data_IF_119719069054
#
_entry.id   IF_119719069054
#
_cell.length_a   1.000
_cell.length_b   1.000
_cell.length_c   1.000
_cell.angle_alpha   90.00
_cell.angle_beta   90.00
_cell.angle_gamma   90.00
#
_symmetry.space_group_name_H-M   'P 1'
#
loop_
_entity.id
_entity.type
_entity.pdbx_description
1 polymer ?
#
# COMPACT_ATOMS: atom_id res chain seq x y z
N UNK A 1 -0.93 -40.16 -38.75
CA UNK A 1 0.19 -39.07 -39.13
C UNK A 1 0.08 -38.72 -37.80
N UNK A 2 1.22 -38.14 -36.83
CA UNK A 2 1.16 -37.84 -35.65
C UNK A 2 1.01 -36.09 -36.08
N UNK A 3 0.00 -35.52 -35.19
CA UNK A 3 -0.15 -34.32 -35.41
C UNK A 3 0.81 -33.36 -34.36
N UNK A 4 0.68 -32.12 -35.13
CA UNK A 4 1.72 -31.47 -34.22
C UNK A 4 1.96 -31.41 -33.11
N UNK A 5 0.57 -31.74 -32.14
CA UNK A 5 0.22 -32.10 -30.91
C UNK A 5 1.21 -32.78 -30.52
N UNK A 6 0.97 -33.54 -31.19
CA UNK A 6 1.40 -35.20 -30.47
C UNK A 6 3.01 -35.19 -30.17
N UNK A 7 4.24 -34.23 -31.52
CA UNK A 7 5.26 -34.06 -31.23
C UNK A 7 5.64 -33.14 -29.79
N UNK A 8 5.09 -32.24 -29.55
CA UNK A 8 5.08 -31.20 -28.99
C UNK A 8 5.02 -32.14 -27.11
N UNK A 9 3.71 -32.44 -27.12
CA UNK A 9 2.97 -33.79 -25.96
C UNK A 9 4.08 -34.59 -25.53
N UNK A 10 4.84 -35.70 -26.49
CA UNK A 10 5.64 -36.52 -26.45
C UNK A 10 7.20 -35.87 -26.40
N UNK A 11 7.84 -34.90 -26.37
CA UNK A 11 8.77 -33.95 -26.36
C UNK A 11 8.91 -32.69 -24.68
N UNK A 12 9.32 -33.68 -23.53
CA UNK A 12 9.26 -33.08 -22.65
C UNK A 12 10.32 -31.48 -22.68
N UNK A 13 10.90 -31.72 -23.36
CA UNK A 13 12.18 -30.83 -23.55
C UNK A 13 11.47 -29.22 -24.74
N UNK A 14 10.84 -29.53 -25.84
CA UNK A 14 10.29 -28.80 -26.23
C UNK A 14 8.74 -27.88 -25.56
N UNK A 15 8.11 -29.25 -25.15
CA UNK A 15 7.11 -28.34 -24.24
C UNK A 15 7.65 -27.55 -23.20
N UNK A 16 8.57 -28.12 -22.06
CA UNK A 16 8.98 -26.94 -21.16
C UNK A 16 9.42 -25.61 -22.12
N UNK A 17 10.35 -25.76 -23.19
CA UNK A 17 10.67 -24.63 -23.82
C UNK A 17 9.83 -23.17 -24.57
N UNK A 18 8.21 -23.74 -24.81
CA UNK A 18 7.41 -23.71 -25.84
C UNK A 18 6.23 -22.69 -24.53
N UNK A 19 6.46 -23.60 -23.22
CA UNK A 19 5.63 -23.20 -21.76
C UNK A 19 6.79 -21.82 -20.89
N UNK A 20 8.17 -22.11 -21.44
CA UNK A 20 8.27 -21.41 -20.92
C UNK A 20 8.37 -19.87 -22.04
N UNK A 21 8.54 -19.88 -23.44
CA UNK A 21 8.63 -19.03 -24.33
C UNK A 21 6.28 -18.10 -24.02
N UNK A 22 5.94 -18.68 -24.06
CA UNK A 22 4.47 -18.31 -23.70
C UNK A 22 4.29 -17.25 -22.35
N UNK A 23 4.58 -18.36 -21.62
CA UNK A 23 4.51 -17.27 -20.08
C UNK A 23 5.11 -16.56 -19.93
N UNK A 24 6.51 -16.26 -20.45
CA UNK A 24 7.50 -14.71 -20.66
C UNK A 24 6.97 -14.13 -21.69
N UNK A 25 6.16 -14.19 -22.29
CA UNK A 25 5.70 -13.41 -23.12
C UNK A 25 4.41 -12.96 -22.44
N UNK A 26 3.63 -13.52 -21.94
CA UNK A 26 2.02 -13.22 -21.31
C UNK A 26 2.58 -12.55 -20.09
N UNK A 27 3.47 -12.27 -19.59
CA UNK A 27 3.94 -12.16 -17.94
C UNK A 27 4.60 -10.69 -18.73
N UNK A 28 5.60 -10.59 -19.66
CA UNK A 28 6.34 -9.27 -20.15
C UNK A 28 4.92 -7.89 -20.75
N UNK A 29 3.68 -8.33 -21.24
CA UNK A 29 2.90 -7.61 -21.48
C UNK A 29 2.02 -7.31 -20.43
N UNK A 30 2.09 -7.99 -19.43
CA UNK A 30 1.67 -7.50 -18.15
C UNK A 30 2.70 -6.40 -17.12
N UNK A 31 3.61 -6.72 -17.25
CA UNK A 31 5.00 -6.35 -16.28
C UNK A 31 5.28 -5.18 -16.69
N UNK A 32 5.28 -4.98 -18.06
CA UNK A 32 6.23 -3.96 -18.67
C UNK A 32 5.32 -2.90 -19.04
N UNK A 33 4.29 -2.74 -19.35
CA UNK A 33 2.79 -1.42 -19.34
C UNK A 33 2.82 -0.88 -17.49
N UNK A 34 3.53 -1.64 -16.56
CA UNK A 34 3.61 -0.83 -15.27
C UNK A 34 5.02 0.29 -14.90
N UNK A 35 6.23 -0.19 -15.82
CA UNK A 35 7.34 0.60 -15.56
C UNK A 35 6.57 2.16 -16.34
N UNK A 36 5.72 2.18 -17.00
CA UNK A 36 5.35 3.65 -17.50
C UNK A 36 4.27 4.29 -17.24
N UNK A 37 3.69 3.02 -15.87
CA UNK A 37 2.53 4.07 -15.13
C UNK A 37 2.88 4.77 -14.32
N UNK A 38 2.86 6.06 -13.95
CA UNK A 38 3.16 6.80 -13.35
C UNK A 38 2.06 6.68 -12.08
N UNK A 39 0.45 6.14 -12.14
CA UNK A 39 -0.22 6.48 -11.66
C UNK A 39 -0.37 5.45 -10.63
N UNK A 40 0.78 4.54 -10.36
CA UNK A 40 0.89 3.40 -9.48
C UNK A 40 2.55 3.88 -8.72
N UNK A 41 2.94 4.65 -8.84
CA UNK A 41 3.94 4.95 -8.67
C UNK A 41 4.10 6.40 -7.74
N UNK A 42 3.03 7.17 -8.09
CA UNK A 42 3.36 8.61 -7.70
C UNK A 42 2.34 8.79 -6.56
N UNK A 43 2.61 9.46 -5.01
CA UNK A 43 1.89 9.50 -4.12
C UNK A 43 0.87 10.39 -4.22
N UNK A 44 -0.65 10.70 -4.07
CA UNK A 44 -1.86 11.34 -3.73
C UNK A 44 -1.14 12.54 -2.64
N UNK A 45 -2.01 13.51 -3.85
CA UNK A 45 -1.74 14.75 -2.66
C UNK A 45 -2.06 14.74 -1.36
N UNK A 46 -0.82 14.99 -0.90
CA UNK A 46 -1.01 15.42 0.87
C UNK A 46 -0.83 14.01 1.71
N UNK A 47 -0.51 13.03 0.97
CA UNK A 47 0.41 11.29 1.54
C UNK A 47 1.50 11.25 1.74
N UNK A 48 2.39 11.65 3.13
CA UNK A 48 3.49 11.78 3.78
C UNK A 48 4.24 10.27 4.14
N UNK A 49 5.31 9.94 4.22
CA UNK A 49 6.18 9.21 4.93
C UNK A 49 5.53 8.45 5.55
N UNK A 50 5.52 7.95 6.71
CA UNK A 50 5.22 6.61 7.81
C UNK A 50 6.29 8.01 9.09
N UNK A 51 5.80 8.84 9.95
CA UNK A 51 6.24 9.09 10.85
C UNK A 51 6.93 7.69 11.84
N UNK A 52 7.80 7.55 12.81
CA UNK A 52 8.71 6.87 13.34
C UNK A 52 7.34 5.88 14.37
N UNK A 53 6.36 6.54 14.61
CA UNK A 53 5.20 6.32 15.79
C UNK A 53 4.23 5.29 14.66
N UNK A 54 3.93 5.92 13.62
CA UNK A 54 3.13 5.70 12.47
C UNK A 54 3.60 4.03 12.14
N UNK A 55 5.05 4.07 11.90
CA UNK A 55 5.63 2.55 11.03
C UNK A 55 5.98 1.69 12.38
N UNK A 56 6.09 2.25 13.51
CA UNK A 56 5.62 0.88 14.82
C UNK A 56 4.69 0.14 14.83
N UNK A 57 3.74 1.26 14.73
CA UNK A 57 2.46 0.81 14.68
C UNK A 57 1.57 -0.63 13.79
N UNK A 58 2.32 -0.06 12.08
CA UNK A 58 2.44 -0.84 11.39
C UNK A 58 2.78 -2.03 11.74
N UNK A 59 4.25 -2.05 12.05
CA UNK A 59 4.91 -3.46 12.49
C UNK A 59 4.15 -4.47 13.60
N UNK A 60 3.52 -3.51 14.08
CA UNK A 60 2.39 -4.45 15.30
C UNK A 60 1.42 -4.88 15.13
N UNK A 61 0.91 -4.19 14.06
CA UNK A 61 -0.35 -4.79 13.03
C UNK A 61 0.01 -5.78 12.46
N UNK A 62 1.22 -6.24 11.60
CA UNK A 62 1.98 -7.00 11.01
C UNK A 62 2.43 -8.11 12.10
N UNK A 63 2.95 -7.80 12.94
CA UNK A 63 3.27 -8.99 14.06
C UNK A 63 2.00 -10.06 14.52
N UNK A 64 1.11 -8.84 15.25
CA UNK A 64 -0.05 -9.47 15.52
C UNK A 64 -0.98 -10.22 14.71
N UNK A 65 -0.37 -10.22 13.49
CA UNK A 65 -1.68 -10.66 12.28
C UNK A 65 -2.88 -10.05 12.07
N UNK A 66 -2.57 -8.13 12.20
CA UNK A 66 -4.27 -8.43 12.11
C UNK A 66 -5.27 -8.26 10.75
N UNK A 67 -4.05 -8.71 9.84
CA UNK A 67 -4.12 -8.24 8.12
C UNK A 67 -4.76 -9.33 7.74
N UNK A 68 -5.00 -10.95 8.66
CA UNK A 68 -5.86 -12.03 8.34
C UNK A 68 -7.03 -11.54 8.45
N UNK A 69 -7.41 -11.04 9.03
CA UNK A 69 -9.26 -10.56 9.14
C UNK A 69 -9.69 -9.32 8.79
N UNK A 70 -8.89 -8.36 8.36
CA UNK A 70 -8.71 -7.11 8.29
C UNK A 70 -8.07 -6.89 6.86
N UNK A 71 -8.87 -5.84 6.25
CA UNK A 71 -8.43 -5.43 5.30
C UNK A 71 -7.87 -4.22 5.18
N UNK A 72 -7.42 -3.20 4.18
CA UNK A 72 -6.65 -1.91 4.40
C UNK A 72 -6.98 -1.20 2.80
N UNK A 73 -8.28 -1.95 1.96
CA UNK A 73 -8.06 -2.01 0.85
C UNK A 73 -9.74 -1.64 0.98
N UNK A 74 -10.35 -0.16 0.26
CA UNK A 74 -11.38 0.19 -0.17
C UNK A 74 -11.89 -0.48 -1.44
N UNK A 75 -12.75 -1.27 -1.56
CA UNK A 75 -13.08 -1.78 -3.27
C UNK A 75 -13.78 -0.70 -3.84
N UNK A 76 -13.79 -0.74 -5.32
CA UNK A 76 -14.38 0.34 -6.37
C UNK A 76 -16.02 -0.26 -6.07
N UNK A 77 -16.46 -0.53 -5.19
CA UNK A 77 -18.36 -1.18 -5.08
C UNK A 77 -19.16 -0.14 -4.60
N UNK A 78 -19.87 -0.15 -4.83
CA UNK A 78 -21.03 1.30 -4.16
C UNK A 78 -21.33 0.85 -2.98
N UNK A 79 -21.57 -0.16 -2.18
CA UNK A 79 -21.89 -0.81 -0.87
C UNK A 79 -20.59 -0.33 -0.33
N UNK A 80 -19.31 -0.34 -0.39
CA UNK A 80 -18.04 -0.34 0.32
C UNK A 80 -17.50 1.15 0.38
N UNK A 81 -17.89 1.87 -0.79
CA UNK A 81 -17.89 3.45 -0.77
C UNK A 81 -18.46 3.93 0.12
N UNK A 82 -19.89 3.49 -0.08
CA UNK A 82 -20.77 4.18 1.08
C UNK A 82 -20.57 3.99 2.31
N UNK A 83 -20.26 2.86 3.08
CA UNK A 83 -19.67 2.34 4.52
C UNK A 83 -18.49 2.79 4.75
N UNK A 84 -17.56 2.84 3.66
CA UNK A 84 -15.94 3.35 4.24
C UNK A 84 -15.36 4.41 3.43
N UNK A 85 -16.06 5.16 2.67
CA UNK A 85 -15.88 6.75 1.92
C UNK A 85 -14.96 6.16 0.69
N UNK A 86 -14.21 6.72 0.15
CA UNK A 86 -13.68 6.70 -1.49
C UNK A 86 -12.75 5.90 -1.19
N UNK A 87 -13.32 4.47 -2.88
CA UNK A 87 -12.75 3.67 -2.85
C UNK A 87 -10.77 3.93 -2.97
N UNK A 88 -9.58 2.67 -2.49
CA UNK A 88 -8.68 2.76 -2.76
C UNK A 88 -7.83 3.24 -3.39
N UNK A 89 -7.02 4.13 -4.14
CA UNK A 89 -6.31 4.31 -4.98
C UNK A 89 -4.44 3.67 -4.77
N UNK A 90 -4.00 3.39 -5.76
CA UNK A 90 -2.67 2.85 -5.64
C UNK A 90 -1.37 3.98 -4.87
N UNK A 91 -1.66 5.40 -5.79
CA UNK A 91 -0.79 6.28 -4.80
C UNK A 91 -1.27 6.56 -3.61
N UNK A 92 -1.71 6.17 -2.67
CA UNK A 92 -2.02 5.87 -1.50
C UNK A 92 -1.49 4.94 -0.20
N UNK A 93 -0.39 4.29 -0.92
CA UNK A 93 0.26 3.20 -0.40
C UNK A 93 1.55 3.26 -0.93
N UNK A 94 2.25 3.97 -1.79
CA UNK A 94 3.44 4.30 -2.26
C UNK A 94 4.62 4.21 -0.74
N UNK A 95 4.09 4.20 0.08
CA UNK A 95 5.14 4.00 1.26
C UNK A 95 4.48 2.83 2.11
N UNK A 96 3.91 1.89 1.83
CA UNK A 96 3.42 0.77 2.49
C UNK A 96 3.69 -0.29 1.41
N UNK A 97 4.87 -0.79 1.89
CA UNK A 97 5.63 -1.94 1.44
C UNK A 97 6.01 -3.03 2.28
N UNK A 98 5.42 -4.25 2.40
CA UNK A 98 4.45 -5.20 1.23
C UNK A 98 3.33 -4.31 2.05
N UNK A 99 2.20 -4.28 0.58
CA UNK A 99 1.16 -3.67 1.00
C UNK A 99 0.15 -5.17 1.39
N UNK A 100 -1.02 -4.04 2.31
CA UNK A 100 -1.69 -4.69 3.47
C UNK A 100 -3.07 -4.83 3.19
N UNK A 101 -2.95 -5.01 1.55
CA UNK A 101 -4.52 -4.26 1.26
C UNK A 101 -5.50 -5.81 2.03
N UNK A 102 -5.12 -7.20 1.97
CA UNK A 102 -5.89 -8.13 2.33
C UNK A 102 -7.05 -8.78 1.24
N UNK A 103 -7.80 -9.84 1.01
CA UNK A 103 -8.77 -9.94 0.38
C UNK A 103 -9.26 -10.93 1.36
N UNK A 104 -9.52 -11.00 2.54
CA UNK A 104 -10.57 -11.37 3.35
C UNK A 104 -11.06 -10.34 4.78
N UNK A 105 -11.86 -10.60 4.71
CA UNK A 105 -12.64 -9.35 5.83
C UNK A 105 -13.59 -10.08 7.04
N UNK A 106 -12.97 -10.67 7.85
CA UNK A 106 -13.67 -11.43 9.30
C UNK A 106 -14.25 -10.13 9.74
N UNK A 107 -13.45 -9.35 9.99
CA UNK A 107 -13.92 -8.00 10.36
C UNK A 107 -13.82 -6.78 9.51
N UNK A 108 -13.95 -5.44 9.82
CA UNK A 108 -14.11 -4.31 8.36
C UNK A 108 -12.83 -3.68 8.14
N UNK A 109 -12.84 -2.92 7.07
CA UNK A 109 -11.88 -2.77 6.39
C UNK A 109 -11.06 -1.64 6.91
N UNK A 110 -9.69 -1.16 7.62
CA UNK A 110 -9.25 0.23 8.31
C UNK A 110 -8.78 0.92 7.26
N UNK A 111 -8.60 0.71 6.03
CA UNK A 111 -8.28 1.86 5.10
C UNK A 111 -8.75 2.98 5.55
N UNK A 112 -9.86 3.70 6.39
CA UNK A 112 -10.28 5.06 6.33
C UNK A 112 -11.11 4.78 7.74
N UNK A 113 -10.05 3.93 9.11
CA UNK A 113 -10.62 4.02 10.63
C UNK A 113 -9.68 5.09 11.13
N UNK A 114 -8.90 5.62 10.86
CA UNK A 114 -8.44 7.07 11.34
C UNK A 114 -9.05 8.08 11.38
N UNK A 115 -9.58 8.71 13.05
CA UNK A 115 -10.14 9.75 13.43
C UNK A 115 -11.54 9.53 13.39
N UNK A 116 -12.22 7.97 13.42
CA UNK A 116 -13.68 7.89 13.26
C UNK A 116 -14.25 7.14 14.61
N UNK A 117 -12.76 6.86 15.42
CA UNK A 117 -13.36 6.73 16.63
C UNK A 117 -12.35 7.45 17.34
N UNK A 118 -12.37 7.49 19.14
CA UNK A 118 -11.60 8.27 19.64
C UNK A 118 -10.14 6.80 19.99
N UNK A 119 -8.98 7.96 19.96
CA UNK A 119 -7.98 6.99 20.66
C UNK A 119 -8.25 5.90 21.77
N UNK A 120 -9.23 6.54 22.63
CA UNK A 120 -9.53 5.24 23.89
C UNK A 120 -10.21 4.66 23.26
N UNK A 121 -11.43 4.49 22.81
CA UNK A 121 -12.23 3.64 21.69
C UNK A 121 -10.94 2.44 21.85
N UNK A 122 -10.10 2.82 20.65
CA UNK A 122 -8.77 2.09 19.89
C UNK A 122 -8.51 1.27 21.45
N UNK A 123 -7.84 1.76 22.20
CA UNK A 123 -7.10 1.19 23.06
C UNK A 123 -7.97 0.51 23.82
N UNK A 124 -9.03 0.17 24.18
CA UNK A 124 -10.24 -0.67 25.03
C UNK A 124 -10.09 -1.99 23.96
N UNK A 125 -10.83 -1.52 22.75
CA UNK A 125 -11.14 -2.33 21.61
C UNK A 125 -10.32 -3.42 21.19
N UNK A 126 -8.60 -2.59 21.92
CA UNK A 126 -7.76 -3.87 21.51
C UNK A 126 -7.56 -4.72 22.27
N UNK A 127 -7.31 -3.84 23.83
CA UNK A 127 -7.68 -4.97 25.14
C UNK A 127 -8.82 -5.81 24.73
N UNK A 128 -9.78 -5.36 24.41
CA UNK A 128 -11.32 -5.99 24.78
C UNK A 128 -12.24 -5.67 23.82
N UNK A 129 -12.26 -6.47 22.83
CA UNK A 129 -13.29 -5.51 21.40
C UNK A 129 -14.73 -6.14 22.03
N UNK A 130 -15.06 -7.00 22.82
CA UNK A 130 -16.53 -6.65 23.78
C UNK A 130 -17.01 -5.53 24.74
N UNK A 131 -15.81 -4.90 25.38
CA UNK A 131 -16.04 -4.09 26.06
C UNK A 131 -17.10 -2.95 25.21
N UNK A 132 -16.23 -2.68 24.20
CA UNK A 132 -16.67 -1.53 23.17
C UNK A 132 -17.79 -2.16 22.06
N UNK A 133 -18.05 -3.63 21.54
CA UNK A 133 -18.43 -3.98 20.02
C UNK A 133 -19.01 -5.44 21.23
N UNK A 134 -19.89 -5.76 21.92
CA UNK A 134 -20.76 -6.68 22.63
C UNK A 134 -20.90 -7.98 21.74
N UNK A 135 -21.13 -7.87 20.68
CA UNK A 135 -21.20 -8.95 19.81
C UNK A 135 -19.92 -9.34 19.01
N UNK A 136 -18.62 -8.65 19.43
CA UNK A 136 -17.85 -8.92 18.58
C UNK A 136 -16.66 -10.39 18.76
N UNK A 137 -16.71 -10.84 17.38
CA UNK A 137 -16.00 -11.91 17.49
C UNK A 137 -14.22 -12.19 17.27
N UNK A 138 -13.72 -10.85 17.11
CA UNK A 138 -12.73 -10.14 17.53
C UNK A 138 -12.15 -10.75 18.78
N UNK A 139 -10.28 -11.57 18.86
CA UNK A 139 -9.94 -11.32 20.24
C UNK A 139 -9.26 -10.08 20.56
N UNK A 140 -9.04 -10.77 21.75
CA UNK A 140 -8.06 -9.20 22.62
C UNK A 140 -6.84 -9.47 22.63
N UNK A 141 -6.43 -8.51 22.61
CA UNK A 141 -4.72 -8.22 22.78
C UNK A 141 -4.45 -7.45 23.88
N UNK A 142 -3.99 -7.67 25.40
CA UNK A 142 -4.09 -7.17 26.41
C UNK A 142 -2.78 -6.78 26.11
N UNK A 143 -1.84 -7.89 25.99
CA UNK A 143 -0.77 -7.30 26.16
C UNK A 143 -0.55 -6.09 25.24
N UNK A 144 -0.88 -5.92 24.64
CA UNK A 144 -0.29 -4.36 23.49
C UNK A 144 -0.15 -3.45 24.38
N UNK A 145 -0.89 -3.43 25.79
CA UNK A 145 -1.72 -2.05 26.55
C UNK A 145 0.52 -2.35 27.24
N UNK A 146 1.06 -3.10 28.10
CA UNK A 146 1.58 -3.22 28.39
C UNK A 146 2.88 -3.34 27.78
N UNK A 147 3.00 -3.72 26.58
CA UNK A 147 4.24 -3.47 25.66
C UNK A 147 4.62 -2.38 25.11
N UNK A 148 6.04 -2.03 25.32
CA UNK A 148 6.73 -0.80 25.24
C UNK A 148 6.29 -0.62 23.48
N UNK A 149 6.27 0.32 22.96
CA UNK A 149 7.09 0.44 21.49
C UNK A 149 7.72 0.01 21.31
N UNK A 150 8.74 -0.65 20.16
CA UNK A 150 10.52 -1.10 19.80
C UNK A 150 10.41 -0.14 19.14
N UNK A 151 11.25 0.71 19.20
CA UNK A 151 11.90 1.84 18.73
C UNK A 151 13.28 1.69 18.13
N UNK A 152 14.35 0.40 18.26
CA UNK A 152 15.38 0.30 18.44
C UNK A 152 15.93 0.09 16.74
N UNK A 153 14.76 -0.33 15.74
CA UNK A 153 15.17 -0.74 14.52
C UNK A 153 14.08 0.74 13.62
N UNK A 154 13.93 1.58 14.15
CA UNK A 154 12.97 2.49 13.39
C UNK A 154 13.65 3.17 12.38
N UNK A 155 14.73 3.69 12.90
CA UNK A 155 15.68 4.76 12.40
C UNK A 155 16.24 4.29 11.44
N UNK A 156 16.76 2.82 11.08
CA UNK A 156 17.01 2.00 10.31
C UNK A 156 15.94 1.35 9.39
N UNK A 157 14.86 0.90 9.36
CA UNK A 157 13.62 1.31 8.75
C UNK A 157 13.32 2.28 7.69
N UNK A 158 13.04 3.27 8.73
CA UNK A 158 12.87 4.97 7.76
C UNK A 158 14.25 5.26 6.53
N UNK A 159 15.25 4.57 7.12
CA UNK A 159 16.39 4.67 6.26
C UNK A 159 16.14 4.14 4.78
N UNK A 160 15.83 2.78 5.23
CA UNK A 160 15.83 1.71 4.23
C UNK A 160 14.48 2.65 3.06
N UNK A 161 12.96 2.91 3.81
CA UNK A 161 12.23 3.15 3.05
C UNK A 161 12.54 4.74 2.47
N UNK A 162 13.03 5.41 3.11
CA UNK A 162 13.61 6.49 2.36
C UNK A 162 14.91 6.69 0.96
N UNK A 163 15.07 5.57 0.88
CA UNK A 163 16.34 4.73 0.03
C UNK A 163 15.62 4.18 -1.29
N UNK A 164 14.25 3.21 -0.93
CA UNK A 164 13.88 3.15 -1.93
C UNK A 164 12.99 3.77 -2.35
N UNK A 165 12.48 4.86 -1.85
CA UNK A 165 11.92 6.25 -2.62
C UNK A 165 12.60 6.70 -3.66
N UNK A 166 13.86 7.04 -2.52
CA UNK A 166 14.82 8.17 -3.80
C UNK A 166 15.59 7.20 -4.68
N UNK A 167 15.69 6.10 -4.98
CA UNK A 167 16.04 5.30 -6.03
C UNK A 167 15.03 5.10 -7.20
N UNK A 168 13.79 5.29 -6.79
CA UNK A 168 12.63 5.37 -8.04
C UNK A 168 13.13 7.03 -9.05
N UNK A 169 13.16 6.65 -10.29
CA UNK A 169 13.55 7.92 -10.84
C UNK A 169 12.15 8.92 -11.01
N UNK A 170 12.19 9.76 -9.98
CA UNK A 170 11.47 10.26 -9.82
C UNK A 170 11.50 11.69 -10.94
N UNK A 171 10.79 11.70 -12.34
CA UNK A 171 11.36 12.85 -13.02
C UNK A 171 11.32 14.06 -12.47
N UNK A 172 12.00 14.61 -11.86
CA UNK A 172 12.19 16.06 -11.77
C UNK A 172 11.74 16.87 -12.74
N UNK A 173 10.44 17.18 -12.21
CA UNK A 173 9.86 18.66 -13.21
C UNK A 173 11.01 19.38 -13.43
N UNK A 174 11.77 19.67 -14.41
CA UNK A 174 12.40 20.46 -14.63
C UNK A 174 11.24 21.88 -14.92
N UNK A 175 10.65 22.82 -13.67
CA UNK A 175 10.15 23.76 -14.04
C UNK A 175 10.85 24.69 -14.32
N UNK A 176 11.08 25.03 -15.47
CA UNK A 176 12.11 26.53 -15.83
C UNK A 176 11.68 27.72 -15.02
N UNK A 177 12.41 27.97 -14.56
CA UNK A 177 12.10 29.61 -13.79
C UNK A 177 12.39 30.34 -15.13
N UNK A 178 11.38 30.50 -16.08
CA UNK A 178 11.71 31.86 -17.03
C UNK A 178 11.61 32.72 -16.46
N UNK A 179 12.79 33.44 -15.94
CA UNK A 179 13.01 34.74 -15.45
C UNK A 179 12.74 36.03 -16.99
N UNK A 180 11.37 36.39 -16.27
CA UNK A 180 10.97 37.78 -17.11
C UNK A 180 11.27 38.75 -15.63
N UNK A 181 12.77 40.06 -16.35
CA UNK A 181 12.87 40.83 -16.16
C UNK A 181 12.39 42.45 -16.51
N UNK A 182 11.83 43.06 -16.08
CA UNK A 182 11.18 44.36 -16.34
C UNK A 182 10.69 44.71 -15.66
N UNK A 183 11.18 46.23 -14.74
CA UNK A 183 11.56 47.25 -14.81
C UNK A 183 10.85 47.81 -15.30
N UNK A 184 11.07 49.19 -14.72
CA UNK A 184 10.51 50.52 -14.75
C UNK A 184 9.24 51.08 -13.73
N UNK A 185 9.85 52.41 -13.36
CA UNK A 185 9.69 53.75 -13.04
C UNK A 185 7.97 53.84 -12.42
N UNK A 186 7.66 55.00 -11.88
CA UNK A 186 8.13 56.52 -11.83
C UNK A 186 6.57 56.98 -11.36
N UNK A 187 7.04 57.69 -10.40
CA UNK A 187 6.24 58.95 -10.55
C UNK A 187 4.92 58.93 -9.77
N UNK A 188 4.76 59.22 -8.44
CA UNK A 188 4.37 60.88 -8.58
C UNK A 188 2.68 61.38 -8.54
N UNK A 189 2.59 61.47 -7.61
CA UNK A 189 1.03 62.47 -7.00
C UNK A 189 1.00 62.71 -5.82
#
# INVERSE_FOLDING_TARGET
MPTGHDKVEKNIGLMIVLILVVVSIGGLVQIVPLFFQQSTTEAVAGLEPYTPLRLAGRDVYIREGCYTCHSQMIRPFRAETERYGHYSVAGEYVYDRPFQWGSKRTGPDLARVGGRYSDEWHRVHLVNPRDVVPESIMPGYPWLDDTPADAGDIVRKLEAVSYTHLTLPTKESRGGCGGGGGGGGGGGG
#
